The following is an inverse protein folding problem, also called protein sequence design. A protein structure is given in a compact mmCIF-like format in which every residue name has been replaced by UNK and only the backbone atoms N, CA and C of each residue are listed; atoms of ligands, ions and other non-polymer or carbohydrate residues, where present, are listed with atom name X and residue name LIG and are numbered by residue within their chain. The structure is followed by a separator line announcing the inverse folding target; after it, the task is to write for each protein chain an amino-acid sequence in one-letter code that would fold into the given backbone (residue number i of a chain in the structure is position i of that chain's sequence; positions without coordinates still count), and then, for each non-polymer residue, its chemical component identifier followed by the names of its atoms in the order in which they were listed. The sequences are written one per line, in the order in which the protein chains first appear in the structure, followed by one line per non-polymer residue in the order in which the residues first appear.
data_IF_451117711875
#
_entry.id   IF_451117711875
#
_cell.length_a   1.000
_cell.length_b   1.000
_cell.length_c   1.000
_cell.angle_alpha   90.00
_cell.angle_beta   90.00
_cell.angle_gamma   90.00
#
_symmetry.space_group_name_H-M   'P 1'
#
loop_
_entity.id
_entity.type
_entity.pdbx_description
1 polymer ?
#
# COMPACT_ATOMS: atom_id res chain seq x y z
N UNK A 1 -5.78 4.13 -16.39
CA UNK A 1 -5.49 5.55 -15.85
C UNK A 1 -6.31 6.33 -15.16
N UNK A 2 -7.57 7.07 -15.60
CA UNK A 2 -8.26 7.67 -15.18
C UNK A 2 -8.85 7.58 -13.53
N UNK A 3 -9.43 6.11 -13.28
CA UNK A 3 -9.55 5.78 -12.18
C UNK A 3 -8.70 5.22 -11.21
N UNK A 4 -7.51 5.33 -11.71
CA UNK A 4 -6.24 5.72 -10.57
C UNK A 4 -6.25 7.09 -10.68
N UNK A 5 -6.27 7.73 -11.20
CA UNK A 5 -5.80 9.12 -11.17
C UNK A 5 -7.01 9.62 -10.22
N UNK A 6 -8.06 9.43 -10.32
CA UNK A 6 -9.24 9.73 -9.47
C UNK A 6 -8.82 9.03 -7.59
N UNK A 7 -8.90 7.91 -7.67
CA UNK A 7 -8.27 6.94 -6.67
C UNK A 7 -7.05 7.91 -5.89
N UNK A 8 -6.48 8.27 -6.43
CA UNK A 8 -4.92 9.00 -6.07
C UNK A 8 -5.14 9.91 -5.57
N UNK A 9 -6.16 11.30 -6.59
CA UNK A 9 -6.39 12.57 -5.63
C UNK A 9 -7.23 12.28 -4.62
N UNK A 10 -8.29 11.05 -4.61
CA UNK A 10 -9.00 11.28 -3.02
C UNK A 10 -8.49 10.90 -1.77
N UNK A 11 -7.24 9.87 -2.20
CA UNK A 11 -6.15 9.50 -1.19
C UNK A 11 -5.28 11.12 -0.57
N UNK A 12 -5.49 11.79 -1.77
CA UNK A 12 -4.10 12.64 -1.59
C UNK A 12 -4.99 13.83 -0.96
N UNK A 13 -6.19 13.82 -0.89
CA UNK A 13 -7.19 15.00 -0.67
C UNK A 13 -7.79 14.69 1.26
N UNK A 14 -7.87 13.11 1.19
CA UNK A 14 -8.26 12.70 2.45
C UNK A 14 -6.89 12.18 3.65
N UNK A 15 -6.14 12.32 2.76
CA UNK A 15 -5.23 11.63 3.50
C UNK A 15 -4.05 12.94 4.37
N UNK A 16 -3.65 12.67 5.66
CA UNK A 16 -3.20 13.89 6.30
C UNK A 16 -1.81 14.42 6.25
N UNK A 17 -1.80 15.61 6.30
CA UNK A 17 -0.47 16.29 6.37
C UNK A 17 0.43 16.09 7.08
N UNK A 18 1.60 15.90 7.55
CA UNK A 18 2.37 15.41 5.98
C UNK A 18 2.59 14.46 5.04
N UNK A 19 2.33 13.02 5.44
CA UNK A 19 1.89 12.26 4.43
C UNK A 19 1.13 11.98 3.42
N UNK A 20 -0.23 13.25 3.16
CA UNK A 20 -0.82 12.73 2.51
C UNK A 20 -0.19 13.15 0.43
N UNK A 21 0.68 13.75 0.54
CA UNK A 21 1.53 13.61 -0.13
C UNK A 21 2.94 13.35 -0.39
N UNK A 22 3.43 12.87 0.42
CA UNK A 22 4.63 12.10 0.64
C UNK A 22 5.00 10.91 0.62
N UNK A 23 6.47 10.85 0.37
CA UNK A 23 6.89 9.44 -0.26
C UNK A 23 8.15 9.39 0.96
N UNK A 24 7.55 7.98 2.00
CA UNK A 24 8.35 7.72 3.07
C UNK A 24 9.50 6.79 2.22
N UNK A 25 10.85 6.40 3.37
CA UNK A 25 11.99 5.80 2.66
C UNK A 25 12.30 4.88 4.18
N UNK A 26 11.74 3.54 3.88
CA UNK A 26 12.13 2.33 5.04
C UNK A 26 13.65 2.44 5.70
N UNK A 27 14.88 2.87 5.36
CA UNK A 27 15.90 3.45 5.63
C UNK A 27 16.44 4.09 6.15
N UNK A 28 15.58 5.49 5.45
CA UNK A 28 15.94 6.53 6.30
C UNK A 28 14.59 7.66 6.94
N UNK A 29 14.02 7.12 8.17
CA UNK A 29 13.04 7.37 8.93
C UNK A 29 13.10 9.02 8.41
N UNK A 30 13.37 10.13 8.52
CA UNK A 30 13.03 11.41 8.60
C UNK A 30 13.01 11.99 7.44
N UNK A 31 13.72 10.78 6.04
CA UNK A 31 13.46 11.35 4.73
C UNK A 31 12.46 11.26 4.25
N UNK A 32 11.52 12.45 3.70
CA UNK A 32 10.03 12.37 3.12
C UNK A 32 10.10 13.45 2.11
N UNK A 33 10.02 12.74 1.03
CA UNK A 33 9.89 13.22 -0.29
C UNK A 33 8.40 13.81 -0.27
N UNK A 34 8.42 15.31 -0.73
CA UNK A 34 6.80 15.43 -0.71
C UNK A 34 6.95 15.81 -2.27
N UNK A 35 6.10 14.92 -2.79
CA UNK A 35 5.44 15.11 -4.23
C UNK A 35 4.62 15.96 -4.49
N UNK A 36 4.00 16.59 -3.65
CA UNK A 36 2.95 17.04 -4.14
C UNK A 36 2.03 16.97 -5.11
N UNK A 37 2.07 17.15 -6.51
CA UNK A 37 1.09 17.18 -7.06
C UNK A 37 1.57 16.09 -8.15
N UNK A 38 2.80 15.62 -7.82
CA UNK A 38 3.59 14.67 -8.40
C UNK A 38 2.90 13.68 -8.40
N UNK A 39 2.44 13.52 -6.64
CA UNK A 39 1.70 12.31 -5.77
C UNK A 39 0.90 11.55 -6.89
N UNK A 40 0.03 12.41 -7.74
CA UNK A 40 -1.04 11.49 -8.36
C UNK A 40 -0.50 11.02 -9.52
N UNK A 41 0.22 11.20 -10.54
CA UNK A 41 0.80 10.72 -11.38
C UNK A 41 2.07 9.55 -10.76
N UNK A 42 2.54 9.58 -10.42
CA UNK A 42 3.40 8.66 -9.26
C UNK A 42 2.50 7.25 -8.83
N UNK A 43 1.19 7.81 -8.08
CA UNK A 43 0.50 6.84 -7.65
C UNK A 43 -0.71 6.28 -9.09
N UNK A 44 -0.80 6.58 -9.72
CA UNK A 44 -1.25 6.27 -11.10
C UNK A 44 0.02 5.27 -11.85
N UNK A 45 0.87 5.03 -12.09
CA UNK A 45 1.84 4.25 -12.65
C UNK A 45 1.91 3.01 -11.63
N UNK A 46 2.58 3.37 -10.60
CA UNK A 46 2.19 2.29 -9.34
C UNK A 46 1.04 1.26 -9.63
N UNK A 47 0.30 2.03 -9.41
CA UNK A 47 -1.54 1.55 -9.13
C UNK A 47 -1.42 0.55 -10.58
N UNK A 48 -1.58 0.94 -11.66
CA UNK A 48 -1.43 0.49 -13.41
C UNK A 48 -0.50 -0.39 -13.43
N UNK A 49 0.79 -0.39 -13.25
CA UNK A 49 1.75 -0.90 -12.75
C UNK A 49 1.65 -2.42 -12.61
N UNK A 50 1.48 -2.51 -11.13
CA UNK A 50 1.14 -3.42 -10.23
C UNK A 50 -0.21 -4.43 -10.74
N UNK A 51 -1.15 -3.56 -10.96
CA UNK A 51 -2.36 -4.60 -11.68
C UNK A 51 -1.73 -4.96 -13.23
N UNK A 52 -0.97 -4.34 -14.56
CA UNK A 52 -0.47 -5.29 -15.25
C UNK A 52 0.75 -6.40 -15.04
N UNK A 53 1.58 -6.20 -13.94
CA UNK A 53 2.60 -7.11 -13.77
C UNK A 53 1.58 -8.32 -12.88
N UNK A 54 0.72 -8.13 -12.40
CA UNK A 54 -0.15 -9.25 -11.63
C UNK A 54 -0.95 -9.88 -12.74
N UNK A 55 -1.77 -8.91 -14.00
CA UNK A 55 -1.98 -9.88 -15.38
C UNK A 55 -0.66 -10.69 -16.07
N UNK A 56 0.07 -10.27 -16.23
CA UNK A 56 1.35 -10.57 -16.93
C UNK A 56 1.83 -12.02 -16.16
N UNK A 57 2.10 -11.94 -14.62
CA UNK A 57 2.10 -13.32 -14.36
C UNK A 57 1.12 -14.41 -14.14
N UNK A 58 0.16 -14.16 -14.11
CA UNK A 58 -1.21 -14.95 -14.48
C UNK A 58 -1.40 -15.68 -15.63
N UNK A 59 -0.39 -16.22 -15.88
CA UNK A 59 0.03 -17.07 -17.11
C UNK A 59 0.10 -18.37 -17.16
N UNK A 60 -0.22 -18.89 -16.04
CA UNK A 60 0.02 -20.32 -15.20
C UNK A 60 -1.35 -20.59 -14.32
N UNK A 61 -1.66 -21.73 -14.44
CA UNK A 61 -2.44 -22.00 -13.12
C UNK A 61 -1.59 -21.97 -11.64
N UNK A 62 -2.25 -20.50 -11.03
CA UNK A 62 -1.52 -20.77 -9.63
C UNK A 62 -0.32 -20.27 -9.80
N UNK A 63 0.13 -19.33 -10.93
CA UNK A 63 1.57 -18.89 -10.97
C UNK A 63 1.52 -17.21 -10.24
N UNK A 64 0.65 -16.48 -10.48
CA UNK A 64 0.26 -15.28 -9.69
C UNK A 64 -0.54 -15.42 -8.25
N UNK A 65 -0.82 -16.39 -8.41
CA UNK A 65 -2.06 -16.01 -6.51
C UNK A 65 -0.96 -16.35 -5.68
N UNK A 66 0.17 -17.42 -5.74
CA UNK A 66 0.61 -17.27 -4.53
C UNK A 66 1.66 -16.27 -4.28
N UNK A 67 2.13 -15.56 -5.44
CA UNK A 67 3.14 -14.21 -5.16
C UNK A 67 2.05 -12.96 -4.47
N UNK A 68 0.51 -13.16 -5.08
CA UNK A 68 -0.44 -12.11 -4.08
C UNK A 68 -0.37 -12.56 -2.74
N UNK A 69 -0.47 -13.66 -1.79
CA UNK A 69 -0.77 -14.49 -0.62
C UNK A 69 0.76 -13.64 -0.07
N UNK A 70 1.73 -14.18 -0.63
CA UNK A 70 3.28 -13.42 0.03
C UNK A 70 3.08 -11.85 0.14
N UNK A 71 2.34 -10.78 -1.04
CA UNK A 71 2.28 -9.82 -0.59
C UNK A 71 1.56 -9.35 0.16
N UNK A 72 0.20 -10.09 0.64
CA UNK A 72 -0.73 -9.58 0.79
C UNK A 72 -0.42 -9.72 2.54
N UNK A 73 0.33 -10.89 2.65
CA UNK A 73 0.79 -10.77 4.03
C UNK A 73 2.04 -9.96 4.73
N UNK A 74 2.66 -9.75 3.77
CA UNK A 74 3.69 -8.59 4.22
C UNK A 74 2.95 -6.88 4.40
N UNK A 75 1.83 -6.87 3.29
CA UNK A 75 1.30 -5.30 3.31
C UNK A 75 0.49 -5.62 4.67
N UNK A 76 -0.24 -6.64 4.95
CA UNK A 76 -1.01 -7.02 5.93
C UNK A 76 -0.08 -6.79 7.69
N UNK A 77 0.72 -7.20 7.45
CA UNK A 77 1.80 -7.06 8.80
C UNK A 77 2.09 -5.55 8.81
N UNK A 78 2.77 -4.94 8.06
CA UNK A 78 2.98 -3.57 7.58
C UNK A 78 1.78 -2.28 8.19
N UNK A 79 0.77 -2.88 7.63
CA UNK A 79 -0.90 -2.03 7.98
C UNK A 79 -0.82 -2.44 9.53
N UNK A 80 -1.21 -3.57 10.00
CA UNK A 80 -1.13 -3.87 11.20
C UNK A 80 -0.57 -3.03 12.36
N UNK A 81 1.04 -3.73 12.15
CA UNK A 81 1.92 -2.45 13.17
C UNK A 81 2.04 -1.11 12.56
N UNK A 82 1.74 -0.12 11.49
CA UNK A 82 1.92 1.17 11.45
C UNK A 82 -0.01 1.44 11.97
N UNK A 83 -0.70 0.77 11.81
CA UNK A 83 -2.03 1.10 12.26
C UNK A 83 -1.99 1.06 13.97
N UNK A 84 -1.03 1.00 14.64
CA UNK A 84 -0.77 0.76 16.00
C UNK A 84 0.48 1.51 16.95
N UNK A 85 -0.29 2.35 17.53
CA UNK A 85 0.48 3.52 18.21
C UNK A 85 1.42 2.92 18.69
N UNK A 86 1.19 2.37 19.58
CA UNK A 86 2.49 1.71 20.56
C UNK A 86 3.79 0.64 19.26
N UNK A 87 3.17 0.00 18.35
CA UNK A 87 4.08 -0.68 17.61
C UNK A 87 4.88 0.25 16.78
N UNK A 88 4.12 1.08 16.02
CA UNK A 88 4.96 2.27 15.29
C UNK A 88 6.15 2.89 16.19
N UNK A 89 5.37 3.38 16.96
CA UNK A 89 6.68 4.11 17.79
C UNK A 89 7.97 3.44 18.49
N UNK A 90 7.05 2.01 18.59
CA UNK A 90 8.88 1.16 18.89
C UNK A 90 9.48 0.42 18.09
N UNK A 91 8.78 0.41 16.79
CA UNK A 91 9.55 -0.10 15.38
C UNK A 91 10.41 1.00 15.28
N UNK A 92 9.98 2.54 15.34
CA UNK A 92 9.85 3.51 14.79
C UNK A 92 9.51 4.01 13.12
N UNK A 93 8.74 3.55 13.23
CA UNK A 93 7.72 3.96 11.90
C UNK A 93 6.90 4.99 11.70
N UNK A 94 5.83 5.37 10.75
CA UNK A 94 4.92 6.48 11.03
C UNK A 94 3.44 5.55 11.04
N UNK A 95 3.12 6.52 12.16
CA UNK A 95 1.99 5.99 12.81
C UNK A 95 0.86 6.38 11.62
N UNK A 96 -0.42 5.55 11.18
CA UNK A 96 -1.08 6.41 10.26
C UNK A 96 -2.74 5.25 10.79
N UNK A 97 -3.48 6.33 11.52
CA UNK A 97 -4.98 6.12 12.31
C UNK A 97 -5.50 5.39 11.36
N UNK A 98 -6.42 4.04 11.55
CA UNK A 98 -7.43 3.35 10.60
C UNK A 98 -6.34 2.58 9.71
N UNK A 99 -5.60 2.12 9.37
CA UNK A 99 -4.72 1.44 8.27
C UNK A 99 -4.73 0.35 8.71
N UNK A 100 -4.89 -0.09 10.07
CA UNK A 100 -4.97 -1.86 10.86
C UNK A 100 -5.92 -2.67 10.06
N UNK A 101 -6.73 -1.93 9.55
CA UNK A 101 -8.43 -2.25 8.92
C UNK A 101 -8.02 -2.79 7.51
N UNK A 102 -7.11 -2.84 7.23
CA UNK A 102 -6.48 -3.05 5.71
C UNK A 102 -5.55 -4.43 5.63
N UNK A 103 -5.33 -4.88 6.98
CA UNK A 103 -5.28 -6.19 7.24
C UNK A 103 -6.15 -7.29 7.48
N UNK A 104 -7.22 -6.35 7.56
CA UNK A 104 -8.29 -7.46 7.90
C UNK A 104 -8.90 -8.46 6.19
N UNK A 105 -8.36 -6.95 5.22
CA UNK A 105 -8.92 -6.95 4.07
C UNK A 105 -8.13 -8.23 2.99
N UNK A 106 -6.66 -7.79 3.40
CA UNK A 106 -5.56 -8.30 2.93
C UNK A 106 -5.70 -10.13 3.55
N UNK A 107 -6.14 -10.14 5.11
CA UNK A 107 -6.28 -11.34 5.81
C UNK A 107 -7.47 -12.34 4.41
N UNK A 108 -8.46 -11.43 4.27
CA UNK A 108 -9.85 -12.10 3.52
C UNK A 108 -8.78 -12.53 1.83
N UNK A 109 -8.17 -11.97 1.25
CA UNK A 109 -7.22 -11.66 -0.18
C UNK A 109 -6.57 -13.18 0.41
N UNK A 110 -5.51 -13.18 1.32
CA UNK A 110 -5.22 -14.38 1.59
C UNK A 110 -6.22 -16.02 2.07
N UNK A 111 -7.34 -15.70 2.36
CA UNK A 111 -8.17 -16.66 2.45
C UNK A 111 -8.76 -17.05 1.16
N UNK A 112 -9.13 -16.24 0.68
CA UNK A 112 -9.71 -16.56 -1.07
C UNK A 112 -8.36 -17.04 -1.99
N UNK A 113 -7.67 -16.78 -1.71
CA UNK A 113 -6.46 -17.36 -3.18
C UNK A 113 -6.07 -18.91 -2.62
N UNK A 114 -5.94 -19.66 -0.83
CA UNK A 114 -5.94 -20.21 -0.48
C UNK A 114 -7.40 -21.52 -0.84
N UNK A 115 -8.62 -20.72 -1.64
CA UNK A 115 -9.84 -21.77 -1.30
C UNK A 115 -9.26 -21.87 -2.98
#
# INVERSE_FOLDING_TARGET
FIIAAIAAWVIMHNGQAPFSSSLTFPFAKEFLINLGWFFVPFSCFVIVGAGNAVNLTDGLDGLAIVPIMIAAASFGVIAYLSGNAVFAEYLQIHFVPGTGELAVVLGAVIGAGLG
#
